data_IF_649413257848
#
_entry.id   IF_649413257848
#
_cell.length_a   1.000
_cell.length_b   1.000
_cell.length_c   1.000
_cell.angle_alpha   90.00
_cell.angle_beta   90.00
_cell.angle_gamma   90.00
#
_symmetry.space_group_name_H-M   'P 1'
#
loop_
_entity.id
_entity.type
_entity.pdbx_description
1 polymer ?
#
# COMPACT_ATOMS: atom_id res chain seq x y z
N UNK A 1 -12.81 -14.87 7.27
CA UNK A 1 -12.02 -13.68 7.76
C UNK A 1 -10.56 -13.98 8.77
N UNK A 2 -11.17 -14.38 9.97
CA UNK A 2 -9.70 -14.42 11.10
C UNK A 2 -9.11 -15.63 10.48
N UNK A 3 -8.88 -16.28 10.08
CA UNK A 3 -7.99 -17.51 9.40
C UNK A 3 -6.89 -16.34 8.29
N UNK A 4 -7.60 -15.95 7.50
CA UNK A 4 -7.34 -15.07 6.29
C UNK A 4 -6.24 -13.43 6.77
N UNK A 5 -6.92 -13.08 8.03
CA UNK A 5 -6.03 -12.24 8.40
C UNK A 5 -4.93 -12.12 9.09
N UNK A 6 -5.11 -13.86 9.80
CA UNK A 6 -3.88 -14.30 10.37
C UNK A 6 -3.17 -15.06 9.47
N UNK A 7 -3.05 -15.54 8.82
CA UNK A 7 -2.38 -15.86 7.30
C UNK A 7 -1.96 -14.78 6.91
N UNK A 8 -2.19 -13.29 6.66
CA UNK A 8 -1.47 -11.98 6.27
C UNK A 8 -0.89 -11.73 7.07
N UNK A 9 -0.87 -11.45 8.41
CA UNK A 9 0.29 -10.89 9.50
C UNK A 9 0.98 -11.78 9.21
N UNK A 10 0.93 -13.15 9.54
CA UNK A 10 1.99 -13.96 9.85
C UNK A 10 3.06 -14.35 8.46
N UNK A 11 2.35 -14.43 7.18
CA UNK A 11 2.95 -14.18 5.83
C UNK A 11 4.31 -12.88 5.49
N UNK A 12 3.30 -11.61 5.53
CA UNK A 12 3.42 -10.42 5.64
C UNK A 12 4.89 -9.60 6.55
N UNK A 13 4.59 -10.28 8.05
CA UNK A 13 5.54 -10.02 8.99
C UNK A 13 6.82 -10.73 8.91
N UNK A 14 6.69 -12.28 8.25
CA UNK A 14 8.23 -13.20 8.24
C UNK A 14 8.48 -12.51 7.32
N UNK A 15 8.04 -12.31 5.84
CA UNK A 15 8.78 -11.65 4.75
C UNK A 15 9.65 -10.20 5.23
N UNK A 16 8.95 -8.94 6.03
CA UNK A 16 9.46 -8.03 6.67
C UNK A 16 10.98 -8.41 7.85
N UNK A 17 10.55 -9.47 8.17
CA UNK A 17 11.83 -9.97 9.12
C UNK A 17 12.97 -10.48 8.46
N UNK A 18 12.57 -11.00 7.42
CA UNK A 18 13.57 -11.68 5.99
C UNK A 18 14.17 -10.73 5.86
N UNK A 19 13.36 -9.43 5.30
CA UNK A 19 13.83 -8.36 4.61
C UNK A 19 15.26 -7.42 5.65
N UNK A 20 14.43 -7.33 6.72
CA UNK A 20 15.50 -6.28 7.73
C UNK A 20 16.75 -7.18 8.44
N UNK A 21 16.56 -8.66 8.75
CA UNK A 21 17.16 -9.46 9.16
C UNK A 21 18.40 -9.87 8.01
N UNK A 22 17.93 -9.89 7.01
CA UNK A 22 18.90 -10.56 6.12
C UNK A 22 19.23 -9.70 4.53
N UNK A 23 18.03 -9.34 3.87
CA UNK A 23 18.00 -8.67 2.37
C UNK A 23 18.84 -7.66 2.85
N UNK A 24 18.46 -6.49 4.00
CA UNK A 24 18.73 -5.24 4.05
C UNK A 24 20.68 -5.10 4.15
N UNK A 25 20.28 -6.43 5.12
CA UNK A 25 22.19 -6.21 5.76
C UNK A 25 23.11 -6.91 4.72
N UNK A 26 22.34 -7.70 3.47
CA UNK A 26 23.84 -8.69 2.94
C UNK A 26 23.16 -8.49 1.15
N UNK A 27 22.19 -7.51 1.10
CA UNK A 27 21.60 -7.37 -0.77
C UNK A 27 21.68 -6.24 -1.03
N UNK A 28 20.94 -5.31 -0.04
CA UNK A 28 20.97 -3.65 -0.32
C UNK A 28 22.09 -2.90 0.92
N UNK A 29 23.03 -3.23 1.33
CA UNK A 29 24.11 -2.66 1.98
C UNK A 29 24.23 -1.81 1.42
N UNK A 30 24.59 -1.20 0.17
CA UNK A 30 25.16 -0.44 -0.95
C UNK A 30 23.84 0.97 -0.85
N UNK A 31 24.18 2.09 -0.11
CA UNK A 31 23.11 2.76 -0.51
C UNK A 31 23.08 3.66 -2.49
N UNK A 32 24.45 3.19 -2.91
CA UNK A 32 24.45 3.74 -4.27
C UNK A 32 23.15 3.08 -5.29
N UNK A 33 22.74 1.61 -4.62
CA UNK A 33 21.89 0.58 -5.44
C UNK A 33 20.68 0.75 -5.02
N UNK A 34 20.24 1.61 -4.26
CA UNK A 34 18.77 1.59 -3.19
C UNK A 34 18.04 1.90 -4.55
N UNK A 35 17.01 0.98 -4.55
CA UNK A 35 15.77 0.58 -5.73
C UNK A 35 14.78 1.19 -5.02
N UNK A 36 15.22 1.65 -3.83
CA UNK A 36 13.65 2.24 -2.62
C UNK A 36 13.56 3.63 -3.21
N UNK A 37 12.26 3.82 -2.91
CA UNK A 37 11.59 5.44 -3.24
C UNK A 37 11.79 5.64 -1.34
N UNK A 38 12.25 5.50 -0.83
CA UNK A 38 11.72 6.12 0.58
C UNK A 38 12.61 7.42 0.68
N UNK A 39 14.09 7.48 0.36
CA UNK A 39 14.25 9.22 0.59
C UNK A 39 13.86 10.02 -0.16
N UNK A 40 12.79 9.59 -0.99
CA UNK A 40 12.00 10.81 -1.95
C UNK A 40 10.58 10.43 -1.30
N UNK A 41 10.11 8.87 -0.12
CA UNK A 41 8.97 9.75 0.62
C UNK A 41 9.38 10.35 2.07
N UNK A 42 10.10 10.23 2.29
CA UNK A 42 11.22 10.71 3.38
C UNK A 42 10.52 11.98 3.28
N UNK A 43 11.59 12.81 2.19
CA UNK A 43 11.98 14.27 1.97
C UNK A 43 10.60 14.99 1.79
N UNK A 44 9.96 14.21 1.15
CA UNK A 44 8.22 14.77 0.87
C UNK A 44 7.40 15.21 2.39
N UNK A 45 7.80 13.90 2.74
CA UNK A 45 6.46 13.79 4.11
C UNK A 45 7.47 14.99 5.47
N UNK A 46 8.45 14.84 5.47
CA UNK A 46 9.66 16.01 6.59
C UNK A 46 9.01 17.70 5.58
N UNK A 47 9.18 17.83 4.59
CA UNK A 47 8.47 19.23 3.60
C UNK A 47 7.04 19.43 4.45
N UNK A 48 6.21 18.29 4.10
CA UNK A 48 4.81 18.77 5.35
C UNK A 48 4.57 18.65 6.47
N UNK A 49 5.33 17.80 7.21
CA UNK A 49 5.46 17.79 8.49
C UNK A 49 6.38 19.08 8.79
N UNK A 50 6.71 20.50 8.14
CA UNK A 50 7.64 20.91 8.69
C UNK A 50 6.62 22.28 8.31
N UNK A 51 5.82 22.17 7.70
CA UNK A 51 4.50 22.91 7.09
C UNK A 51 5.44 23.85 5.38
N UNK A 52 5.91 23.58 4.89
CA UNK A 52 6.40 23.22 3.58
C UNK A 52 5.05 22.77 2.96
N UNK A 53 5.20 23.71 1.72
CA UNK A 53 4.07 23.50 0.19
C UNK A 53 5.18 22.65 -0.67
N UNK A 54 4.34 21.05 -1.10
CA UNK A 54 4.67 20.25 -1.95
C UNK A 54 4.92 21.00 -3.17
N UNK A 55 6.00 20.55 -4.37
CA UNK A 55 6.25 21.43 -6.14
C UNK A 55 6.76 22.54 -5.86
N UNK A 56 6.30 23.51 -4.20
CA UNK A 56 7.65 24.62 -4.21
C UNK A 56 8.81 24.38 -3.59
N UNK A 57 8.47 23.28 -2.13
CA UNK A 57 9.51 23.84 -1.31
C UNK A 57 10.46 22.19 -1.33
N UNK A 58 9.56 21.19 -2.55
CA UNK A 58 10.40 19.59 -2.44
C UNK A 58 9.71 19.48 -3.77
N UNK A 59 11.09 18.42 -4.67
CA UNK A 59 10.65 18.11 -5.97
C UNK A 59 9.69 16.82 -5.68
N UNK A 60 8.58 16.84 -6.12
CA UNK A 60 7.68 16.10 -6.28
C UNK A 60 6.96 15.85 -7.70
N UNK A 61 6.65 14.34 -7.88
CA UNK A 61 6.08 14.40 -9.51
C UNK A 61 4.62 13.61 -9.82
N UNK A 62 4.41 13.08 -8.16
CA UNK A 62 2.89 12.32 -8.33
C UNK A 62 2.27 13.61 -7.58
N UNK A 63 0.72 13.10 -7.77
CA UNK A 63 -0.17 13.73 -7.34
C UNK A 63 -0.11 14.15 -5.87
N UNK A 64 -0.68 15.09 -5.29
CA UNK A 64 -0.32 15.48 -3.91
C UNK A 64 -1.21 14.55 -2.95
N UNK A 65 -2.06 13.86 -2.93
CA UNK A 65 -2.69 12.75 -2.05
C UNK A 65 -1.65 12.20 -1.56
N UNK A 66 -1.28 11.30 -2.30
CA UNK A 66 -0.24 10.13 -1.53
C UNK A 66 0.92 10.65 -1.00
N UNK A 67 1.59 11.76 -1.39
CA UNK A 67 2.31 12.36 -0.31
C UNK A 67 2.17 12.53 1.04
N UNK A 68 0.78 12.74 1.27
CA UNK A 68 0.24 13.31 2.67
C UNK A 68 -0.43 11.94 3.50
N UNK A 69 -0.63 10.85 2.34
CA UNK A 69 -0.57 9.72 3.04
C UNK A 69 0.85 8.94 3.06
N UNK A 70 1.73 9.22 2.84
CA UNK A 70 3.38 8.83 3.28
C UNK A 70 3.96 9.68 4.51
N UNK A 71 3.08 10.64 5.12
CA UNK A 71 3.48 10.90 6.71
C UNK A 71 3.54 9.65 7.75
N UNK A 72 2.57 9.95 7.88
CA UNK A 72 2.28 8.81 8.82
C UNK A 72 3.55 7.50 8.79
N UNK A 73 4.11 6.70 8.19
CA UNK A 73 5.50 6.04 8.22
C UNK A 73 6.68 6.88 8.47
N UNK A 74 6.71 7.86 8.15
CA UNK A 74 7.63 9.18 8.05
C UNK A 74 7.76 9.68 9.80
N UNK A 75 6.33 9.76 10.40
CA UNK A 75 6.32 10.03 11.46
C UNK A 75 6.70 9.40 12.12
N UNK A 76 6.47 8.21 12.31
CA UNK A 76 7.03 6.96 13.21
C UNK A 76 8.52 6.59 12.72
N UNK A 77 9.44 7.31 12.49
CA UNK A 77 11.04 7.09 12.09
C UNK A 77 11.45 7.00 10.72
N UNK A 78 10.48 6.97 9.86
CA UNK A 78 10.64 7.24 8.44
C UNK A 78 11.97 5.89 8.22
N UNK A 79 11.81 4.64 8.62
CA UNK A 79 12.86 3.95 8.44
C UNK A 79 12.01 2.55 7.73
N UNK A 80 12.94 1.83 7.12
CA UNK A 80 12.35 0.67 5.61
C UNK A 80 11.51 -0.02 6.48
N UNK A 81 11.17 -0.48 7.94
CA UNK A 81 10.59 -1.43 8.81
C UNK A 81 8.99 -0.23 8.87
N UNK A 82 9.09 1.10 8.83
CA UNK A 82 8.28 1.66 8.96
C UNK A 82 7.63 1.52 8.39
N UNK A 83 8.12 2.26 6.44
CA UNK A 83 7.12 1.77 5.54
C UNK A 83 6.83 0.78 4.87
N UNK A 84 7.34 -0.60 5.53
CA UNK A 84 7.08 -2.35 5.32
C UNK A 84 6.18 -2.25 6.37
N UNK A 85 6.22 -2.23 7.57
CA UNK A 85 4.44 -2.20 8.19
C UNK A 85 3.53 -1.17 7.44
N UNK A 86 3.46 -0.11 7.33
CA UNK A 86 2.53 0.58 6.77
C UNK A 86 1.86 0.15 5.06
N UNK A 87 2.66 -0.25 4.60
CA UNK A 87 2.37 -0.64 3.15
C UNK A 87 1.96 -1.57 2.90
N UNK A 88 2.18 -2.62 4.01
CA UNK A 88 1.28 -4.10 4.68
C UNK A 88 0.13 -3.91 5.01
N UNK A 89 -0.13 -2.65 5.71
CA UNK A 89 -1.42 -2.55 6.13
C UNK A 89 -2.02 -1.98 5.56
N UNK A 90 -2.02 -1.63 4.25
CA UNK A 90 -2.86 -1.43 2.92
C UNK A 90 -3.12 -3.05 2.59
N UNK A 91 -2.22 -3.90 2.32
CA UNK A 91 -2.64 -5.24 1.62
C UNK A 91 -3.74 -6.16 2.77
N UNK A 92 -3.67 -5.56 4.04
CA UNK A 92 -3.96 -6.43 5.09
C UNK A 92 -5.78 -5.91 4.86
N UNK A 93 -6.14 -4.47 4.38
CA UNK A 93 -7.37 -3.92 4.15
C UNK A 93 -7.90 -4.20 2.57
N UNK A 94 -7.10 -4.46 1.50
CA UNK A 94 -7.51 -4.59 0.51
C UNK A 94 -8.00 -6.60 0.64
N UNK A 95 -6.88 -7.21 1.45
CA UNK A 95 -8.23 -8.88 1.57
C UNK A 95 -8.87 -8.75 2.71
N UNK A 96 -9.10 -8.12 3.21
CA UNK A 96 -10.53 -7.85 4.35
C UNK A 96 -11.34 -7.19 3.07
N UNK A 97 -11.27 -5.74 2.24
CA UNK A 97 -12.10 -5.59 1.48
C UNK A 97 -12.75 -6.63 0.73
N UNK A 98 -11.72 -7.74 0.03
CA UNK A 98 -12.26 -8.55 -0.96
C UNK A 98 -13.48 -9.15 -0.50
N UNK A 99 -12.55 -10.18 1.00
CA UNK A 99 -13.11 -11.03 1.27
C UNK A 99 -14.88 -10.23 2.23
N UNK A 100 -15.05 -9.14 2.65
CA UNK A 100 -16.43 -8.85 3.23
C UNK A 100 -17.35 -8.13 2.13
N UNK A 101 -16.89 -8.10 1.12
CA UNK A 101 -17.76 -7.05 -0.15
C UNK A 101 -18.00 -8.85 -0.90
N UNK A 102 -17.01 -9.91 -1.07
CA UNK A 102 -17.89 -10.71 -2.00
C UNK A 102 -18.08 -11.89 -1.20
N UNK A 103 -18.29 -12.06 0.12
CA UNK A 103 -18.30 -13.28 0.87
C UNK A 103 -20.29 -12.76 1.19
N UNK A 104 -20.94 -11.69 0.63
CA UNK A 104 -21.98 -11.32 0.71
C UNK A 104 -22.89 -12.10 -0.57
N UNK A 105 -21.74 -12.45 -1.55
CA UNK A 105 -22.19 -13.29 -2.85
C UNK A 105 -22.30 -14.49 -2.67
N UNK A 106 -20.77 -15.25 -2.29
CA UNK A 106 -20.40 -16.31 -2.01
C UNK A 106 -18.88 -15.97 -1.50
N UNK A 107 -19.42 -17.26 0.11
CA UNK A 107 -18.17 -16.92 0.80
C UNK A 107 -17.50 -17.96 0.87
N UNK A 108 -17.37 -18.95 -0.39
CA UNK A 108 -16.15 -19.62 -0.54
C UNK A 108 -15.26 -19.16 -1.68
N UNK A 109 -16.08 -18.54 -2.78
CA UNK A 109 -15.06 -17.83 -3.64
C UNK A 109 -14.44 -16.32 -2.96
N UNK A 110 -14.95 -16.14 -2.03
CA UNK A 110 -14.58 -14.79 -1.58
C UNK A 110 -13.37 -14.52 -0.72
N UNK A 111 -13.19 -16.34 -0.46
CA UNK A 111 -12.35 -16.64 0.83
C UNK A 111 -11.03 -16.81 -0.53
N UNK A 112 -11.06 -17.66 -1.28
CA UNK A 112 -10.09 -17.91 -2.77
C UNK A 112 -9.86 -16.91 -3.20
N UNK A 113 -10.91 -15.49 -3.37
CA UNK A 113 -10.48 -14.62 -4.45
C UNK A 113 -9.21 -13.81 -3.40
N UNK A 114 -9.92 -13.68 -1.80
CA UNK A 114 -8.83 -12.82 -1.17
C UNK A 114 -7.46 -13.64 -0.65
N UNK A 115 -7.44 -14.85 -0.29
CA UNK A 115 -6.17 -15.50 -0.68
C UNK A 115 -5.22 -15.63 -1.58
N UNK A 116 -6.07 -15.87 -3.02
CA UNK A 116 -5.18 -16.06 -4.42
C UNK A 116 -4.33 -14.38 -4.61
N UNK A 117 -5.24 -13.05 -3.80
CA UNK A 117 -4.56 -11.85 -3.76
C UNK A 117 -3.58 -11.34 -2.71
N UNK A 118 -3.46 -12.31 -1.88
CA UNK A 118 -2.50 -12.07 -0.50
C UNK A 118 -1.24 -13.11 -0.71
N UNK A 119 -1.34 -14.04 -2.18
CA UNK A 119 -0.41 -14.88 -2.19
C UNK A 119 0.43 -14.74 -3.80
N UNK A 120 0.08 -13.50 -4.04
CA UNK A 120 0.43 -13.07 -5.24
C UNK A 120 1.91 -12.55 -5.43
N UNK A 121 3.24 -13.37 -6.09
CA UNK A 121 4.23 -12.74 -5.78
C UNK A 121 4.88 -10.95 -5.23
N UNK A 122 3.83 -10.18 -6.42
CA UNK A 122 3.86 -8.35 -6.61
C UNK A 122 3.06 -7.92 -5.35
N UNK A 123 2.19 -8.46 -4.74
CA UNK A 123 1.30 -7.92 -3.37
C UNK A 123 2.29 -8.56 -2.14
N UNK A 124 2.93 -9.07 -2.29
CA UNK A 124 4.25 -9.62 -1.11
C UNK A 124 5.42 -9.07 -0.74
N UNK A 125 5.92 -8.52 -2.54
CA UNK A 125 6.67 -8.44 -2.48
C UNK A 125 7.02 -6.82 -2.59
N UNK A 126 6.31 -6.22 -3.39
CA UNK A 126 6.02 -4.63 -3.25
C UNK A 126 6.20 -3.76 -2.18
N UNK A 127 5.03 -4.50 -1.20
CA UNK A 127 5.10 -3.53 0.14
C UNK A 127 6.57 -3.49 1.26
N UNK A 128 6.82 -4.77 0.84
CA UNK A 128 8.24 -5.51 1.74
C UNK A 128 9.67 -5.04 0.88
N UNK A 129 10.14 -6.03 0.46
CA UNK A 129 10.77 -5.91 -0.22
C UNK A 129 11.30 -4.66 -1.51
N UNK A 130 10.47 -4.31 -1.72
CA UNK A 130 10.39 -2.71 -2.76
C UNK A 130 9.93 -1.60 -2.24
N UNK A 131 9.47 -1.64 -0.96
CA UNK A 131 8.75 -0.80 -0.08
C UNK A 131 8.33 0.40 -1.23
N UNK A 132 7.39 0.28 -1.58
CA UNK A 132 6.42 0.92 -2.45
C UNK A 132 4.99 1.25 -2.23
N UNK A 133 4.82 2.61 -2.52
CA UNK A 133 3.40 2.95 -2.44
C UNK A 133 2.24 2.64 -3.05
N UNK A 134 2.40 1.49 -4.28
CA UNK A 134 1.27 0.78 -5.27
C UNK A 134 0.18 0.11 -4.11
N UNK A 135 0.73 -0.54 -2.75
CA UNK A 135 0.24 -0.85 -2.09
C UNK A 135 -1.23 0.20 -1.61
N UNK A 136 -0.60 0.92 -1.63
CA UNK A 136 -1.60 1.95 -1.29
C UNK A 136 -2.59 2.40 -2.45
N UNK A 137 -2.37 2.31 -3.35
CA UNK A 137 -2.95 2.69 -4.79
C UNK A 137 -3.79 1.57 -5.05
N UNK A 138 -3.24 0.17 -5.22
CA UNK A 138 -4.00 -0.85 -5.12
C UNK A 138 -5.50 -0.83 -4.03
N UNK A 139 -5.25 -0.71 -2.81
CA UNK A 139 -6.11 -0.50 -2.02
C UNK A 139 -7.09 0.45 -2.64
N UNK A 140 -7.11 1.72 -3.06
CA UNK A 140 -7.79 2.71 -3.39
C UNK A 140 -8.57 2.41 -4.67
N UNK A 141 -7.92 1.59 -5.82
CA UNK A 141 -8.58 0.89 -6.83
C UNK A 141 -9.33 0.25 -6.85
N UNK A 142 -9.22 -0.98 -5.69
CA UNK A 142 -10.37 -2.04 -5.90
C UNK A 142 -10.70 -1.82 -4.80
N UNK A 143 -11.18 -0.84 -4.37
CA UNK A 143 -11.90 -0.86 -2.68
C UNK A 143 -13.58 -0.25 -3.54
N UNK A 144 -13.40 1.14 -4.55
CA UNK A 144 -14.16 1.34 -5.56
C UNK A 144 -15.33 0.40 -5.89
N UNK A 145 -14.56 -0.30 -6.65
CA UNK A 145 -14.92 -1.52 -7.63
C UNK A 145 -15.81 -2.79 -7.02
N UNK A 146 -15.30 -3.04 -5.64
CA UNK A 146 -15.83 -4.11 -4.73
C UNK A 146 -16.90 -3.35 -4.28
N UNK A 147 -17.09 -1.68 -4.04
CA UNK A 147 -18.21 -1.07 -3.48
C UNK A 147 -19.05 -1.17 -4.87
N UNK A 148 -19.09 -0.80 -6.07
CA UNK A 148 -20.11 -0.66 -7.25
C UNK A 148 -20.18 -2.01 -7.19
N UNK A 149 -19.49 -3.51 -7.21
CA UNK A 149 -20.20 -4.60 -8.32
C UNK A 149 -20.77 -5.24 -7.23
N UNK A 150 -20.99 -5.09 -5.41
CA UNK A 150 -20.98 -5.99 -4.85
C UNK A 150 -22.66 -5.05 -4.17
N UNK A 151 -22.35 -3.26 -3.93
CA UNK A 151 -23.62 -2.99 -3.34
C UNK A 151 -24.27 -1.88 -4.17
N UNK A 152 -24.00 -1.85 -5.44
CA UNK A 152 -24.61 -1.27 -6.63
C UNK A 152 -24.38 0.38 -6.06
N UNK A 153 -23.36 0.80 -5.28
CA UNK A 153 -23.42 2.22 -4.90
C UNK A 153 -22.44 2.92 -5.89
N UNK A 154 -23.24 3.45 -6.84
CA UNK A 154 -22.67 4.01 -8.24
C UNK A 154 -21.67 5.59 -7.81
N UNK A 155 -22.53 6.26 -7.09
CA UNK A 155 -21.94 7.63 -6.38
C UNK A 155 -20.57 7.54 -6.02
N UNK A 156 -20.96 6.69 -4.89
CA UNK A 156 -19.91 6.10 -3.66
C UNK A 156 -18.67 5.64 -4.79
N UNK A 157 -18.67 4.67 -5.48
CA UNK A 157 -17.45 4.57 -6.46
C UNK A 157 -16.59 5.49 -7.21
N UNK A 158 -17.57 6.44 -7.68
CA UNK A 158 -17.07 7.31 -8.48
C UNK A 158 -16.64 8.55 -7.60
N UNK A 159 -16.89 8.76 -6.28
CA UNK A 159 -16.16 9.17 -5.08
C UNK A 159 -15.01 9.23 -4.96
N UNK A 160 -14.84 7.59 -4.70
CA UNK A 160 -13.38 6.83 -4.31
C UNK A 160 -12.52 6.81 -5.37
N UNK A 161 -13.45 6.87 -6.70
CA UNK A 161 -12.50 6.19 -7.67
C UNK A 161 -11.64 7.70 -7.82
N UNK A 162 -12.29 8.57 -8.07
CA UNK A 162 -11.97 10.19 -7.97
C UNK A 162 -10.37 10.71 -6.99
N UNK A 163 -10.94 10.17 -5.86
CA UNK A 163 -9.86 10.12 -4.77
C UNK A 163 -8.70 9.18 -5.50
N UNK A 164 -8.62 7.77 -5.63
CA UNK A 164 -7.34 7.23 -6.44
C UNK A 164 -6.88 7.87 -7.22
N UNK A 165 -7.52 8.71 -8.05
CA UNK A 165 -7.39 9.22 -9.69
C UNK A 165 -6.20 10.62 -8.61
N UNK A 166 -6.38 11.01 -7.53
CA UNK A 166 -5.98 11.94 -7.16
C UNK A 166 -4.57 11.45 -5.83
N UNK A 167 -4.72 10.05 -5.67
CA UNK A 167 -3.62 9.60 -4.95
C UNK A 167 -2.35 9.36 -5.66
N UNK A 168 -2.70 8.80 -6.74
CA UNK A 168 -1.60 8.43 -7.95
C UNK A 168 -2.25 8.24 -9.58
N UNK A 169 -1.89 8.77 -10.43
CA UNK A 169 -2.41 8.67 -11.62
C UNK A 169 -1.28 7.88 -12.79
N UNK A 170 -0.81 6.82 -11.85
CA UNK A 170 -0.72 5.60 -12.96
C UNK A 170 -1.50 4.92 -13.93
N UNK A 171 -0.93 4.73 -15.09
CA UNK A 171 -1.87 5.10 -16.08
C UNK A 171 -3.03 4.37 -16.36
N UNK A 172 -4.60 5.15 -16.12
CA UNK A 172 -5.65 4.30 -16.46
C UNK A 172 -5.74 4.04 -17.94
N UNK A 173 -4.30 3.32 -18.72
CA UNK A 173 -4.52 2.82 -19.77
C UNK A 173 -2.88 2.28 -20.13
#
# INVERSE_FOLDING_TARGET
>A
MKKLIVTGIIVLSSLILLDVLFIDKNINDNPATDHTDNTLYIERAETILNGGLLYRDVVTKTPPLINYLLVPPVYFGGTAISFEIYFSFFILLTVISIYYFLSKIDKKLAYAASFVFLMLPTTLATPTFCRQDESIVVFFFILPLLILYSCKRKYLFSILSSIGVWIKMHPIF
#
